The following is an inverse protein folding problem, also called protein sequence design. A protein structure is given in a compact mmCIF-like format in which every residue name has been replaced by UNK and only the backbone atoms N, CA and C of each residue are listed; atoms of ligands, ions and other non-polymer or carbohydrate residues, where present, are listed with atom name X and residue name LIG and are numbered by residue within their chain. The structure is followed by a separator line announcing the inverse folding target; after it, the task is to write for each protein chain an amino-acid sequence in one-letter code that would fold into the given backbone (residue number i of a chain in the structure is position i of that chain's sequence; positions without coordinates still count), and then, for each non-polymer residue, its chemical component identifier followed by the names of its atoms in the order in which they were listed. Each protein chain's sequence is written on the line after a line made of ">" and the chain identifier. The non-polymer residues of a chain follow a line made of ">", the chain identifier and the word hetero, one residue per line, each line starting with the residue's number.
data_IF_008180623609
#
_entry.id   IF_008180623609
#
_cell.length_a   1.000
_cell.length_b   1.000
_cell.length_c   1.000
_cell.angle_alpha   90.00
_cell.angle_beta   90.00
_cell.angle_gamma   90.00
#
_symmetry.space_group_name_H-M   'P 1'
#
loop_
_entity.id
_entity.type
_entity.pdbx_description
1 polymer ?
#
# COMPACT_ATOMS: atom_id res chain seq x y z
N UNK A 1 -20.02 17.43 -16.82
CA UNK A 1 -19.26 18.30 -16.92
C UNK A 1 -18.24 17.80 -16.63
N UNK A 2 -17.14 17.93 -17.40
CA UNK A 2 -15.88 18.03 -17.57
C UNK A 2 -15.14 19.01 -16.66
N UNK A 3 -14.56 19.43 -15.58
CA UNK A 3 -14.10 20.66 -14.40
C UNK A 3 -12.80 21.05 -14.63
N UNK A 4 -12.44 20.56 -15.60
CA UNK A 4 -10.93 21.03 -16.25
C UNK A 4 -11.48 22.15 -17.41
N UNK A 5 -12.61 21.94 -18.41
CA UNK A 5 -12.85 22.14 -19.67
C UNK A 5 -14.02 23.20 -19.71
N UNK A 6 -15.25 22.72 -18.71
CA UNK A 6 -16.49 23.01 -18.59
C UNK A 6 -17.44 22.12 -19.36
N UNK A 7 -16.97 21.46 -20.10
CA UNK A 7 -17.39 20.98 -21.21
C UNK A 7 -18.52 19.72 -20.84
N UNK A 8 -19.62 19.66 -21.57
CA UNK A 8 -20.72 18.19 -21.76
C UNK A 8 -19.66 16.86 -21.90
N UNK A 9 -19.46 16.52 -22.14
CA UNK A 9 -18.32 14.84 -22.71
C UNK A 9 -19.05 13.68 -22.15
N UNK A 10 -19.47 13.10 -23.51
CA UNK A 10 -19.98 11.68 -23.67
C UNK A 10 -18.80 11.04 -22.51
N UNK A 11 -18.39 10.01 -21.70
CA UNK A 11 -17.32 9.14 -21.06
C UNK A 11 -17.72 7.86 -20.91
N UNK A 12 -17.21 6.87 -21.52
CA UNK A 12 -17.49 5.60 -20.84
C UNK A 12 -16.93 5.27 -19.61
N UNK A 13 -17.92 5.21 -18.51
CA UNK A 13 -17.53 4.83 -17.09
C UNK A 13 -17.08 3.53 -16.52
N UNK A 14 -17.00 2.64 -17.35
CA UNK A 14 -17.07 1.26 -17.25
C UNK A 14 -16.34 0.61 -18.48
N UNK A 15 -15.31 -0.02 -18.71
CA UNK A 15 -14.69 -1.24 -19.56
C UNK A 15 -14.79 -2.43 -18.57
N UNK A 16 -14.27 -3.01 -19.34
CA UNK A 16 -14.13 -4.74 -18.68
C UNK A 16 -12.51 -4.57 -18.09
N UNK A 17 -11.85 -3.79 -18.61
CA UNK A 17 -10.38 -3.96 -18.01
C UNK A 17 -10.41 -2.64 -17.19
N UNK A 18 -11.15 -2.05 -16.75
CA UNK A 18 -11.24 -1.05 -15.42
C UNK A 18 -12.57 -1.85 -14.45
N UNK A 19 -13.36 -2.55 -14.66
CA UNK A 19 -14.00 -3.46 -13.57
C UNK A 19 -13.36 -4.46 -13.05
N UNK A 20 -12.35 -4.95 -13.83
CA UNK A 20 -11.13 -6.23 -13.60
C UNK A 20 -10.13 -5.49 -12.63
N UNK A 21 -9.76 -4.47 -12.88
CA UNK A 21 -8.93 -3.55 -11.84
C UNK A 21 -9.82 -3.52 -10.56
N UNK A 22 -10.46 -2.84 -10.69
CA UNK A 22 -11.01 -2.49 -9.46
C UNK A 22 -11.62 -3.69 -8.43
N UNK A 23 -11.68 -5.00 -9.21
CA UNK A 23 -12.22 -6.24 -8.41
C UNK A 23 -10.86 -6.63 -7.88
N UNK A 24 -9.85 -6.71 -8.65
CA UNK A 24 -8.26 -7.36 -8.05
C UNK A 24 -7.97 -6.09 -7.36
N UNK A 25 -8.05 -4.70 -7.21
CA UNK A 25 -7.88 -3.66 -6.60
C UNK A 25 -8.55 -3.91 -4.67
N UNK A 26 -9.95 -4.24 -5.08
CA UNK A 26 -10.66 -4.33 -3.85
C UNK A 26 -10.46 -6.42 -3.31
N UNK A 27 -10.08 -7.20 -3.86
CA UNK A 27 -9.65 -8.41 -3.25
C UNK A 27 -8.17 -8.44 -3.02
N UNK A 28 -7.12 -7.84 -3.74
CA UNK A 28 -5.48 -8.05 -2.77
C UNK A 28 -6.01 -7.34 -1.46
N UNK A 29 -6.97 -5.53 -1.75
CA UNK A 29 -6.58 -4.96 -0.10
C UNK A 29 -7.29 -5.55 0.86
N UNK A 30 -8.41 -6.24 0.97
CA UNK A 30 -9.29 -7.79 1.64
C UNK A 30 -8.39 -8.56 2.03
N UNK A 31 -7.63 -9.34 1.25
CA UNK A 31 -6.85 -10.26 1.25
C UNK A 31 -5.77 -9.53 2.59
N UNK A 32 -5.21 -8.72 2.07
CA UNK A 32 -4.22 -7.98 3.03
C UNK A 32 -4.47 -7.48 4.71
N UNK A 33 -5.87 -6.73 4.63
CA UNK A 33 -6.14 -6.74 5.99
C UNK A 33 -6.67 -7.73 6.43
N UNK A 34 -7.30 -9.24 6.09
CA UNK A 34 -7.10 -10.39 6.67
C UNK A 34 -6.07 -11.00 7.16
N UNK A 35 -5.16 -11.14 6.63
CA UNK A 35 -3.85 -11.58 6.69
C UNK A 35 -3.17 -10.46 7.75
N UNK A 36 -3.17 -9.24 7.94
CA UNK A 36 -2.75 -8.41 9.43
C UNK A 36 -3.74 -8.85 10.14
N UNK A 37 -4.99 -8.87 10.23
CA UNK A 37 -5.47 -9.36 11.40
C UNK A 37 -5.23 -10.68 11.52
N UNK A 38 -4.69 -11.78 11.10
CA UNK A 38 -4.10 -13.03 11.36
C UNK A 38 -2.59 -12.94 12.14
N UNK A 39 -2.07 -11.82 10.87
CA UNK A 39 -0.39 -11.50 11.90
C UNK A 39 -0.62 -10.57 13.69
N UNK A 40 -1.52 -9.62 13.49
CA UNK A 40 -1.95 -9.38 14.96
C UNK A 40 -2.22 -10.50 16.30
N UNK A 41 -3.00 -11.49 15.62
CA UNK A 41 -3.34 -12.76 16.67
C UNK A 41 -1.86 -13.40 17.06
N UNK A 42 -1.05 -13.61 16.03
CA UNK A 42 -0.07 -14.78 15.80
C UNK A 42 1.67 -14.29 16.21
N UNK A 43 1.71 -12.91 16.39
CA UNK A 43 2.96 -12.42 16.53
C UNK A 43 3.28 -12.67 17.49
N UNK A 44 3.20 -13.21 18.72
CA UNK A 44 4.06 -13.89 20.05
C UNK A 44 4.55 -14.99 19.37
N UNK A 45 3.96 -15.65 18.35
CA UNK A 45 4.38 -17.53 17.97
C UNK A 45 5.37 -16.70 16.87
N UNK A 46 5.04 -15.77 16.03
CA UNK A 46 5.52 -15.23 14.45
C UNK A 46 5.77 -13.99 14.72
N UNK A 47 6.82 -13.46 15.72
CA UNK A 47 6.66 -11.72 15.35
C UNK A 47 7.76 -11.26 14.59
N UNK A 48 8.18 -11.63 13.13
CA UNK A 48 8.55 -11.12 12.12
C UNK A 48 8.01 -11.29 11.35
N UNK A 49 8.37 -10.19 9.74
CA UNK A 49 7.42 -10.32 8.81
C UNK A 49 8.69 -10.23 7.60
N UNK A 50 8.60 -11.14 6.40
CA UNK A 50 9.53 -11.21 5.65
C UNK A 50 8.43 -10.73 4.51
N UNK A 51 9.01 -9.35 3.74
CA UNK A 51 8.80 -8.74 2.46
C UNK A 51 9.19 -9.84 1.07
N UNK A 52 8.22 -9.67 0.33
CA UNK A 52 8.53 -10.70 -0.89
C UNK A 52 7.93 -10.15 -1.92
N UNK A 53 8.64 -9.94 -3.29
CA UNK A 53 8.00 -10.01 -4.48
C UNK A 53 7.05 -11.09 -4.58
N UNK A 54 5.67 -11.02 -5.47
CA UNK A 54 5.01 -11.97 -6.32
C UNK A 54 5.05 -11.79 -7.50
N UNK A 55 3.96 -12.65 -8.34
CA UNK A 55 3.98 -13.71 -9.75
C UNK A 55 3.96 -11.69 -10.04
N UNK A 56 4.18 -10.43 -10.49
CA UNK A 56 4.46 -9.61 -11.02
C UNK A 56 5.62 -9.89 -12.32
N UNK A 57 5.45 -9.68 -13.11
CA UNK A 57 6.42 -9.46 -14.58
C UNK A 57 7.51 -8.77 -14.16
N UNK A 58 6.69 -7.12 -13.64
CA UNK A 58 8.00 -6.09 -13.55
C UNK A 58 7.41 -5.99 -12.16
N UNK A 59 8.52 -5.43 -11.18
CA UNK A 59 8.74 -5.04 -9.89
C UNK A 59 9.07 -3.84 -9.81
N UNK A 60 8.43 -2.29 -9.44
CA UNK A 60 9.13 -1.19 -8.70
C UNK A 60 10.45 -1.19 -8.20
N UNK A 61 11.68 -0.53 -8.68
CA UNK A 61 13.17 -0.73 -8.23
C UNK A 61 13.04 -0.81 -6.48
N UNK A 62 12.22 0.10 -6.13
CA UNK A 62 12.35 -0.21 -4.62
C UNK A 62 11.66 -0.92 -3.93
N UNK A 63 10.75 -1.80 -4.51
CA UNK A 63 10.13 -3.47 -3.93
C UNK A 63 10.99 -4.09 -4.35
N UNK A 64 12.55 -4.28 -5.27
CA UNK A 64 13.33 -5.01 -5.50
C UNK A 64 13.90 -4.73 -4.41
N UNK A 65 14.75 -3.82 -3.96
CA UNK A 65 15.27 -3.28 -2.66
C UNK A 65 14.66 -3.76 -1.31
N UNK A 66 13.41 -3.81 -1.09
CA UNK A 66 12.69 -3.98 -0.14
C UNK A 66 12.75 -5.85 -0.08
N UNK A 67 12.63 -6.51 -0.98
CA UNK A 67 12.86 -8.37 -1.29
C UNK A 67 13.92 -8.72 -0.30
N UNK A 68 13.82 -9.47 0.59
CA UNK A 68 14.67 -9.64 1.84
C UNK A 68 14.28 -8.87 3.22
N UNK A 69 13.65 -7.70 3.32
CA UNK A 69 13.23 -7.12 4.55
C UNK A 69 12.10 -8.13 5.27
N UNK A 70 13.40 -8.03 6.51
CA UNK A 70 12.75 -8.71 8.03
C UNK A 70 13.06 -7.89 8.74
N UNK A 71 11.55 -7.30 9.04
CA UNK A 71 10.88 -6.47 10.35
C UNK A 71 10.55 -7.18 11.53
N UNK A 72 10.20 -6.82 12.75
CA UNK A 72 9.11 -7.21 13.50
C UNK A 72 7.57 -6.67 12.71
N UNK A 73 6.91 -7.63 13.27
CA UNK A 73 5.08 -7.19 12.95
C UNK A 73 5.29 -5.66 13.40
N UNK A 74 5.45 -5.45 14.27
CA UNK A 74 5.10 -3.89 15.44
C UNK A 74 6.06 -2.78 14.80
N UNK A 75 7.19 -2.66 13.73
CA UNK A 75 7.60 -1.87 13.20
C UNK A 75 6.90 -1.13 12.01
N UNK A 76 6.89 0.41 12.89
CA UNK A 76 6.84 0.97 12.39
C UNK A 76 6.42 1.49 10.84
N UNK A 77 7.56 0.65 10.18
CA UNK A 77 7.74 0.70 8.34
C UNK A 77 6.42 0.19 8.02
N UNK A 78 5.65 -1.16 8.27
CA UNK A 78 4.94 -1.54 8.35
C UNK A 78 3.15 -0.69 8.11
N UNK A 79 3.17 0.45 8.52
CA UNK A 79 2.09 1.35 8.80
C UNK A 79 1.94 1.97 6.90
N UNK A 80 2.86 1.83 6.41
CA UNK A 80 3.02 2.77 5.10
C UNK A 80 3.52 1.38 3.90
N UNK A 81 4.53 0.57 4.76
CA UNK A 81 5.07 -0.30 3.31
C UNK A 81 4.79 -1.45 3.30
N UNK A 82 3.66 -2.03 4.15
CA UNK A 82 2.37 -3.35 4.23
C UNK A 82 1.97 -3.28 2.88
N UNK A 83 2.27 -4.51 2.04
CA UNK A 83 1.84 -4.32 0.68
C UNK A 83 -0.13 -5.04 0.81
N UNK A 84 -0.70 -4.38 -0.31
CA UNK A 84 -0.31 -3.91 -1.76
C UNK A 84 0.21 -2.19 -1.66
N UNK A 85 1.37 -1.75 -1.86
CA UNK A 85 1.93 -0.85 -2.18
C UNK A 85 1.75 0.01 -3.02
N UNK A 86 0.80 -0.48 -4.08
CA UNK A 86 0.59 0.97 -5.41
C UNK A 86 -0.32 -0.21 -6.12
N UNK A 87 -0.68 0.32 -7.13
CA UNK A 87 -1.60 0.02 -8.47
C UNK A 87 -0.79 -1.45 -9.48
N UNK A 88 -1.74 -2.59 -9.21
CA UNK A 88 -1.20 -3.47 -9.79
C UNK A 88 0.34 -4.60 -8.98
N UNK A 89 0.38 -3.85 -7.56
CA UNK A 89 1.20 -4.29 -6.89
C UNK A 89 0.65 -6.05 -6.38
N UNK A 90 1.78 -6.91 -6.53
CA UNK A 90 1.41 -8.40 -6.21
C UNK A 90 2.60 -8.74 -5.34
N UNK A 91 2.93 -7.72 -4.24
CA UNK A 91 3.87 -7.92 -3.13
C UNK A 91 3.23 -8.28 -2.53
N UNK A 92 3.84 -9.61 -1.33
CA UNK A 92 3.36 -9.71 0.18
C UNK A 92 3.91 -10.29 1.05
N UNK A 93 3.30 -10.19 2.69
CA UNK A 93 4.65 -10.70 3.22
C UNK A 93 3.73 -11.93 4.17
N UNK A 94 5.23 -12.48 4.39
CA UNK A 94 5.18 -14.01 5.31
C UNK A 94 5.96 -13.79 6.79
N UNK A 95 4.75 -14.41 7.25
CA UNK A 95 5.09 -14.35 9.10
C UNK A 95 6.38 -15.64 9.12
N UNK A 96 7.34 -15.10 10.24
CA UNK A 96 8.94 -15.86 10.64
C UNK A 96 8.80 -15.83 11.91
N UNK A 97 8.74 -16.86 11.99
CA UNK A 97 9.42 -17.39 13.54
C UNK A 97 10.72 -16.70 14.33
N UNK A 98 10.51 -16.26 15.59
CA UNK A 98 11.92 -15.60 16.12
C UNK A 98 13.33 -16.98 15.32
N UNK A 99 13.16 -18.13 15.48
CA UNK A 99 14.16 -19.29 15.15
C UNK A 99 14.65 -19.13 13.74
N UNK A 100 13.36 -18.86 12.47
CA UNK A 100 13.53 -18.97 11.58
C UNK A 100 14.68 -17.25 10.95
N UNK A 101 13.73 -16.17 11.37
CA UNK A 101 14.07 -15.14 11.65
C UNK A 101 15.50 -14.86 11.82
N UNK A 102 16.32 -15.57 12.84
CA UNK A 102 17.34 -15.44 13.12
C UNK A 102 18.78 -16.61 12.22
N UNK A 103 17.87 -17.50 11.68
CA UNK A 103 18.40 -18.24 10.53
C UNK A 103 18.34 -17.68 9.08
N UNK A 104 17.37 -16.68 8.84
CA UNK A 104 17.56 -15.80 7.89
C UNK A 104 18.54 -14.68 7.94
N UNK A 105 18.81 -14.20 8.93
CA UNK A 105 19.51 -13.36 8.80
C UNK A 105 21.30 -13.74 8.99
N UNK A 106 21.34 -14.70 9.89
CA UNK A 106 22.67 -15.17 9.56
C UNK A 106 23.57 -15.70 8.31
N UNK A 107 22.23 -15.63 7.40
CA UNK A 107 22.68 -15.62 6.38
C UNK A 107 23.62 -14.47 5.21
N UNK A 108 23.14 -13.39 5.87
CA UNK A 108 23.77 -12.46 4.78
C UNK A 108 23.29 -11.64 3.75
N UNK A 109 21.51 -12.54 3.50
CA UNK A 109 20.92 -12.29 2.40
C UNK A 109 19.78 -11.38 2.71
N UNK A 110 19.49 -11.18 3.98
CA UNK A 110 18.17 -10.43 4.78
C UNK A 110 18.29 -9.40 5.22
N UNK A 111 17.66 -8.06 5.47
CA UNK A 111 17.69 -6.82 6.24
C UNK A 111 16.68 -6.60 6.82
N UNK A 112 17.30 -6.22 8.27
CA UNK A 112 16.68 -6.44 9.37
C UNK A 112 16.48 -4.67 9.62
N UNK A 113 17.01 -3.84 8.57
CA UNK A 113 16.68 -2.27 9.48
C UNK A 113 16.43 -1.56 8.14
N UNK A 114 14.83 -1.34 7.84
CA UNK A 114 13.92 -0.20 7.10
C UNK A 114 15.25 0.80 6.81
N UNK A 115 15.37 1.08 5.52
CA UNK A 115 15.54 2.14 4.77
C UNK A 115 14.53 3.38 4.94
N UNK A 116 15.42 4.12 5.36
CA UNK A 116 14.76 5.91 4.82
C UNK A 116 14.93 6.13 3.30
N UNK A 117 13.73 6.20 2.98
CA UNK A 117 13.91 6.64 1.17
C UNK A 117 13.26 8.16 1.03
N UNK A 118 13.15 8.70 2.17
CA UNK A 118 12.05 9.76 1.98
C UNK A 118 10.83 9.42 1.49
N UNK A 119 10.56 11.11 1.25
CA UNK A 119 9.00 11.51 0.59
C UNK A 119 9.40 11.81 -0.80
N UNK A 120 8.64 11.35 -1.71
CA UNK A 120 8.76 12.32 -3.01
C UNK A 120 7.22 12.92 -3.36
N UNK A 121 7.38 14.36 -3.69
CA UNK A 121 6.39 15.32 -4.28
C UNK A 121 5.83 14.56 -5.34
N UNK A 122 4.38 14.21 -5.35
CA UNK A 122 3.20 13.97 -6.41
C UNK A 122 2.58 15.05 -6.63
N UNK A 123 2.76 15.58 -7.43
CA UNK A 123 1.42 16.18 -8.24
C UNK A 123 -0.07 15.44 -8.69
N UNK A 124 -0.32 15.58 -8.84
CA UNK A 124 -1.99 15.31 -9.98
C UNK A 124 -2.46 16.02 -10.81
N UNK A 125 -1.83 15.72 -11.45
CA UNK A 125 -1.80 16.68 -13.38
C UNK A 125 -3.31 16.97 -13.39
N UNK A 126 -4.50 16.36 -13.14
CA UNK A 126 -5.83 16.30 -13.29
C UNK A 126 -6.37 17.78 -12.09
N UNK A 127 -6.18 17.72 -11.23
CA UNK A 127 -6.33 18.21 -9.84
C UNK A 127 -5.64 19.69 -9.59
N UNK A 128 -4.20 19.20 -9.53
CA UNK A 128 -3.20 20.23 -9.58
C UNK A 128 -2.79 19.92 -7.74
N UNK A 129 -3.51 19.12 -7.22
CA UNK A 129 -3.00 18.49 -5.83
C UNK A 129 -1.93 17.69 -5.58
N UNK A 130 -1.12 18.07 -4.57
CA UNK A 130 0.35 18.09 -4.33
C UNK A 130 -0.02 17.22 -2.91
N UNK A 131 0.54 16.14 -3.21
CA UNK A 131 1.00 15.06 -2.17
C UNK A 131 2.63 14.94 -1.75
N UNK A 132 2.94 14.45 -0.89
CA UNK A 132 3.74 14.13 -0.31
C UNK A 132 4.10 12.15 -0.07
N UNK A 133 4.27 11.56 -1.01
CA UNK A 133 4.58 9.89 -0.87
C UNK A 133 5.39 9.11 -0.44
N UNK A 134 5.74 8.41 0.29
CA UNK A 134 7.19 7.84 0.91
C UNK A 134 7.45 7.25 -0.74
N UNK A 135 8.64 6.75 -0.73
CA UNK A 135 9.38 6.73 -2.61
C UNK A 135 8.95 5.51 -2.57
N UNK A 136 8.86 5.02 -3.36
CA UNK A 136 8.27 3.02 -3.67
C UNK A 136 6.96 3.54 -3.74
N UNK A 137 5.98 4.36 -3.08
CA UNK A 137 4.75 3.85 -2.83
C UNK A 137 4.01 4.73 -3.43
N UNK A 138 2.94 3.96 -4.25
CA UNK A 138 1.99 4.90 -5.17
C UNK A 138 1.14 5.79 -3.94
N UNK A 139 0.41 7.16 -4.91
CA UNK A 139 -0.30 7.98 -3.92
C UNK A 139 -1.70 7.38 -3.62
N UNK A 140 -1.66 7.14 -2.15
CA UNK A 140 -3.44 6.93 -1.62
C UNK A 140 -3.39 5.60 -1.49
N UNK A 141 -1.73 5.16 -1.45
CA UNK A 141 -1.52 3.41 -1.25
C UNK A 141 -0.87 3.69 -0.15
N UNK A 142 -0.39 4.35 0.75
CA UNK A 142 0.72 5.27 1.93
C UNK A 142 0.02 4.83 3.43
N UNK A 143 -1.00 3.73 3.27
CA UNK A 143 -1.27 3.00 4.51
C UNK A 143 -1.68 1.78 4.49
N UNK A 144 -1.54 0.50 5.64
CA UNK A 144 -1.65 -0.29 6.15
C UNK A 144 -3.33 -0.73 5.56
N UNK A 145 -3.50 -1.58 4.98
CA UNK A 145 -5.09 -1.98 4.40
C UNK A 145 -5.86 -2.47 5.86
N UNK A 146 -5.20 -3.27 6.89
CA UNK A 146 -5.39 -4.33 7.88
C UNK A 146 -5.31 -2.81 9.73
N UNK A 147 -4.28 -2.21 9.40
CA UNK A 147 -4.36 -1.44 10.34
C UNK A 147 -5.39 -0.67 10.81
N UNK A 148 -6.04 0.27 9.71
CA UNK A 148 -6.92 1.31 9.23
C UNK A 148 -8.15 0.49 9.23
N UNK A 149 -9.11 0.54 10.47
CA UNK A 149 -11.07 -0.04 9.81
C UNK A 149 -11.16 0.77 8.56
N UNK A 150 -11.86 0.19 8.04
CA UNK A 150 -12.57 0.01 6.59
C UNK A 150 -13.58 1.83 6.55
N UNK A 151 -14.35 1.37 7.98
CA UNK A 151 -15.60 2.67 8.05
C UNK A 151 -14.52 3.77 8.61
N UNK A 152 -13.95 4.08 9.23
CA UNK A 152 -12.36 4.78 9.96
C UNK A 152 -11.82 5.80 8.62
N UNK A 153 -11.57 4.73 7.66
CA UNK A 153 -11.02 5.18 6.03
C UNK A 153 -11.80 5.75 5.06
N UNK A 154 -13.09 5.27 5.59
CA UNK A 154 -14.07 5.95 4.84
C UNK A 154 -14.77 7.43 5.19
N UNK A 155 -14.41 7.10 6.76
CA UNK A 155 -15.20 8.58 7.01
C UNK A 155 -13.97 9.65 6.60
N UNK A 156 -12.70 9.40 6.86
CA UNK A 156 -11.71 10.38 6.66
C UNK A 156 -11.88 10.96 4.89
N UNK A 157 -11.95 9.81 4.48
CA UNK A 157 -12.15 10.05 2.64
C UNK A 157 -13.55 10.84 2.13
N UNK A 158 -14.71 11.24 3.78
CA UNK A 158 -15.14 11.64 2.60
C UNK A 158 -15.63 13.23 4.03
N UNK A 159 -14.56 13.00 5.11
CA UNK A 159 -14.51 14.38 5.68
C UNK A 159 -13.21 15.46 4.62
N UNK A 160 -12.29 14.52 3.82
CA UNK A 160 -11.48 15.13 2.86
C UNK A 160 -12.47 15.58 1.70
N UNK A 161 -13.18 14.46 0.96
CA UNK A 161 -14.64 14.91 0.28
C UNK A 161 -15.38 16.52 -0.21
N UNK A 162 -15.59 16.25 1.40
CA UNK A 162 -16.60 17.43 2.14
C UNK A 162 -15.85 18.89 2.01
N UNK A 163 -14.39 19.03 2.82
CA UNK A 163 -13.85 19.69 2.62
C UNK A 163 -13.56 20.34 1.27
N UNK A 164 -12.80 19.73 0.15
CA UNK A 164 -12.56 19.77 -0.69
C UNK A 164 -14.00 20.33 -1.54
N UNK A 165 -14.84 20.08 -1.28
CA UNK A 165 -16.53 20.46 -2.10
C UNK A 165 -16.50 21.93 -1.30
N UNK A 166 -16.21 22.34 -0.29
CA UNK A 166 -16.53 23.25 0.46
C UNK A 166 -15.09 24.69 0.16
N UNK A 167 -14.13 24.23 -0.01
CA UNK A 167 -13.30 25.07 -0.36
C UNK A 167 -13.19 25.34 -2.07
N UNK A 168 -14.18 24.60 -2.88
CA UNK A 168 -14.47 25.96 -4.10
C UNK A 168 -15.81 25.94 -4.59
N UNK A 169 -16.31 26.93 -3.19
CA UNK A 169 -17.00 27.84 -3.77
C UNK A 169 -16.51 29.25 -3.04
#
# INVERSE_FOLDING_TARGET
>A
RDPLTGEDRDVQLGSPRRLQVIYDVNLRTAQAAGQWDRIQRTRATHPYLLYQLGPSREHRPEHRGWSGMLLRADDPWWQTHYPPNGWGCKCHVRQVSRREAERLLATGRYLNAAPDLGTVEYVNRRTGEVANVPRGIDPGWDYNPGAVSRLARAQQLLEQKEAAAKGSE
#
